data_IF_331660053831
#
_entry.id   IF_331660053831
#
_cell.length_a   1.000
_cell.length_b   1.000
_cell.length_c   1.000
_cell.angle_alpha   90.00
_cell.angle_beta   90.00
_cell.angle_gamma   90.00
#
_symmetry.space_group_name_H-M   'P 1'
#
loop_
_entity.id
_entity.type
_entity.pdbx_description
1 polymer ?
#
# COMPACT_ATOMS: atom_id res chain seq x y z
N UNK A 1 20.33 33.18 -66.46
CA UNK A 1 19.52 34.35 -65.91
C UNK A 1 18.70 34.16 -65.34
N UNK A 2 18.89 33.95 -63.86
CA UNK A 2 17.93 34.15 -62.66
C UNK A 2 17.16 33.35 -62.33
N UNK A 3 16.99 32.04 -61.88
CA UNK A 3 16.84 31.91 -60.37
C UNK A 3 15.45 32.51 -59.68
N UNK A 4 14.62 32.04 -58.86
CA UNK A 4 13.81 32.94 -58.26
C UNK A 4 13.38 31.77 -57.53
N UNK A 5 13.14 31.21 -56.31
CA UNK A 5 13.08 30.17 -55.41
C UNK A 5 12.14 31.33 -54.93
N UNK A 6 10.84 30.65 -53.94
CA UNK A 6 9.98 31.00 -52.90
C UNK A 6 10.41 30.89 -52.04
N UNK A 7 10.70 31.83 -50.97
CA UNK A 7 10.92 31.99 -49.51
C UNK A 7 10.17 31.13 -48.65
N UNK A 8 10.92 29.73 -48.04
CA UNK A 8 10.22 28.66 -46.87
C UNK A 8 10.16 30.14 -45.44
N UNK A 9 9.17 30.50 -45.43
CA UNK A 9 8.82 30.93 -44.10
C UNK A 9 9.02 29.81 -43.17
N UNK A 10 10.26 30.52 -42.03
CA UNK A 10 10.31 29.45 -40.62
C UNK A 10 9.19 30.63 -39.71
N UNK A 11 7.97 29.97 -39.81
CA UNK A 11 6.69 30.01 -38.82
C UNK A 11 7.54 29.03 -38.22
N UNK A 12 7.78 28.78 -36.80
CA UNK A 12 8.39 28.50 -35.29
C UNK A 12 6.85 27.26 -35.23
N UNK A 13 7.50 26.10 -34.74
CA UNK A 13 7.02 25.34 -34.33
C UNK A 13 6.28 25.52 -33.14
N UNK A 14 4.92 25.60 -32.89
CA UNK A 14 4.33 25.62 -31.73
C UNK A 14 4.11 24.98 -30.81
N UNK A 15 4.72 25.80 -29.42
CA UNK A 15 5.69 25.64 -28.07
C UNK A 15 4.83 24.05 -27.67
N UNK A 16 5.64 23.14 -27.97
CA UNK A 16 5.47 21.93 -27.26
C UNK A 16 5.18 21.87 -26.02
N UNK A 17 3.85 21.54 -26.34
CA UNK A 17 3.07 20.77 -24.51
C UNK A 17 4.22 19.89 -24.12
N UNK A 18 4.68 20.32 -23.25
CA UNK A 18 5.31 18.98 -22.05
C UNK A 18 4.24 18.23 -21.96
N UNK A 19 4.12 16.82 -22.51
CA UNK A 19 3.48 15.58 -22.10
C UNK A 19 3.46 15.92 -20.82
N UNK A 20 2.87 15.48 -19.53
CA UNK A 20 3.31 15.14 -18.49
C UNK A 20 4.13 14.31 -18.31
N UNK A 21 5.17 14.56 -17.59
CA UNK A 21 6.40 13.31 -17.54
C UNK A 21 5.74 12.34 -16.85
N UNK A 22 6.72 11.50 -16.39
CA UNK A 22 6.22 10.04 -15.53
C UNK A 22 6.22 10.54 -14.47
N UNK A 23 6.09 11.60 -13.60
CA UNK A 23 6.18 11.84 -12.88
C UNK A 23 5.37 10.75 -11.77
N UNK A 24 5.83 10.06 -11.17
CA UNK A 24 5.54 9.17 -9.85
C UNK A 24 5.01 10.01 -9.15
N UNK A 25 3.33 9.69 -8.76
CA UNK A 25 2.29 10.70 -8.42
C UNK A 25 2.87 10.57 -6.41
N UNK A 26 3.75 11.52 -6.65
CA UNK A 26 4.08 11.87 -4.79
C UNK A 26 3.11 12.26 -4.12
N UNK A 27 2.94 11.57 -3.26
CA UNK A 27 2.05 11.61 -2.18
C UNK A 27 3.61 12.56 -1.00
N UNK A 28 3.40 13.60 -0.62
CA UNK A 28 4.29 14.05 0.84
C UNK A 28 3.04 14.56 1.99
N UNK A 29 4.14 14.31 2.55
CA UNK A 29 2.73 14.36 3.84
C UNK A 29 3.84 15.05 5.45
N UNK A 30 3.05 16.18 5.75
CA UNK A 30 3.24 16.47 7.16
C UNK A 30 3.03 15.30 8.43
N UNK A 31 4.09 15.02 9.15
CA UNK A 31 3.99 14.48 10.65
C UNK A 31 2.42 14.22 11.08
N UNK A 32 2.03 13.18 11.06
CA UNK A 32 0.82 12.58 11.80
C UNK A 32 0.17 13.78 12.85
N UNK A 33 0.81 14.38 13.41
CA UNK A 33 0.16 14.72 15.13
C UNK A 33 -0.64 16.54 14.81
N UNK A 34 -0.78 16.68 13.28
CA UNK A 34 -0.82 17.93 13.30
C UNK A 34 -1.62 18.39 11.72
N UNK A 35 -2.60 17.09 11.63
CA UNK A 35 -3.48 17.30 11.06
C UNK A 35 -4.96 18.48 10.95
N UNK A 36 -4.95 18.93 10.07
CA UNK A 36 -5.80 20.53 10.12
C UNK A 36 -6.97 19.66 9.90
N UNK A 37 -8.10 20.52 9.99
CA UNK A 37 -9.44 20.26 9.95
C UNK A 37 -9.73 19.98 8.89
N UNK A 38 -11.08 19.13 8.83
CA UNK A 38 -11.40 19.03 7.08
C UNK A 38 -11.68 20.52 6.65
N UNK A 39 -12.73 21.14 7.43
CA UNK A 39 -13.19 22.60 6.57
C UNK A 39 -11.95 23.47 6.36
N UNK A 40 -10.61 23.45 6.94
CA UNK A 40 -9.84 24.24 6.11
C UNK A 40 -9.10 23.64 5.39
N UNK A 41 -8.73 22.51 5.20
CA UNK A 41 -8.40 21.60 4.12
C UNK A 41 -9.05 21.69 3.03
N UNK A 42 -9.78 21.84 3.04
CA UNK A 42 -11.31 22.01 1.71
C UNK A 42 -10.85 23.30 1.07
N UNK A 43 -10.70 24.20 1.91
CA UNK A 43 -10.45 25.45 1.55
C UNK A 43 -8.85 25.79 0.60
N UNK A 44 -8.17 24.96 1.95
CA UNK A 44 -6.68 24.75 1.44
C UNK A 44 -6.74 24.47 -0.21
N UNK A 45 -7.24 23.01 -0.41
CA UNK A 45 -7.35 22.35 -1.80
C UNK A 45 -8.06 23.16 -2.48
N UNK A 46 -9.10 23.69 -2.46
CA UNK A 46 -9.43 25.26 -3.26
C UNK A 46 -9.05 25.50 -3.53
N UNK A 47 -8.26 26.27 -2.86
CA UNK A 47 -6.90 27.33 -3.17
C UNK A 47 -5.73 27.14 -4.19
N UNK A 48 -5.67 25.95 -4.40
CA UNK A 48 -4.33 25.35 -4.24
C UNK A 48 -4.57 23.94 -5.16
N UNK A 49 -5.00 24.03 -6.00
CA UNK A 49 -5.73 22.25 -6.52
C UNK A 49 -4.86 21.05 -6.71
N UNK A 50 -3.87 21.81 -7.27
CA UNK A 50 -2.68 20.92 -7.60
C UNK A 50 -1.47 20.95 -6.48
N UNK A 51 -1.83 20.86 -5.36
CA UNK A 51 -1.07 20.54 -3.92
C UNK A 51 -1.30 18.97 -3.81
N UNK A 52 -0.03 18.69 -3.87
CA UNK A 52 -0.48 17.06 -4.00
C UNK A 52 -0.84 16.64 -2.01
N UNK A 53 0.16 17.57 -1.29
CA UNK A 53 0.80 17.39 0.31
C UNK A 53 -1.34 17.75 0.96
N UNK A 54 -1.55 18.88 0.31
CA UNK A 54 -2.79 19.24 0.92
C UNK A 54 -3.83 18.58 0.89
N UNK A 55 -3.82 17.96 -0.29
CA UNK A 55 -4.55 16.81 -1.02
C UNK A 55 -4.51 15.19 0.09
N UNK A 56 -3.23 15.23 -0.06
CA UNK A 56 -3.04 13.97 1.18
C UNK A 56 -2.85 14.24 2.37
N UNK A 57 -3.38 15.19 3.11
CA UNK A 57 -3.38 15.80 4.01
C UNK A 57 -4.98 15.38 4.75
N UNK A 58 -5.73 15.93 3.59
CA UNK A 58 -7.29 16.07 3.44
C UNK A 58 -7.52 14.71 2.91
N UNK A 59 -7.30 13.55 2.87
CA UNK A 59 -7.41 12.48 2.64
C UNK A 59 -7.18 11.53 3.36
N UNK A 60 -6.50 11.79 4.15
CA UNK A 60 -6.04 11.49 5.76
C UNK A 60 -7.08 11.97 6.69
N UNK A 61 -6.69 12.96 6.92
CA UNK A 61 -8.39 13.46 7.76
C UNK A 61 -9.88 12.90 7.31
N UNK A 62 -10.06 12.48 6.43
CA UNK A 62 -11.05 11.90 5.52
C UNK A 62 -10.97 10.16 6.06
N UNK A 63 -10.07 9.72 6.32
CA UNK A 63 -9.68 8.32 6.45
C UNK A 63 -10.03 8.33 7.85
N UNK A 64 -9.32 9.45 8.76
CA UNK A 64 -9.52 9.57 10.78
C UNK A 64 -10.63 9.60 10.97
N UNK A 65 -11.83 10.38 10.04
CA UNK A 65 -13.12 10.48 10.50
C UNK A 65 -14.10 9.70 10.08
N UNK A 66 -13.69 8.29 9.07
CA UNK A 66 -14.37 7.78 8.54
C UNK A 66 -14.69 7.54 7.43
N UNK A 67 -14.38 8.65 6.73
CA UNK A 67 -15.04 8.99 5.07
C UNK A 67 -14.46 8.33 3.91
N UNK A 68 -14.44 7.12 4.37
CA UNK A 68 -13.38 6.49 3.33
C UNK A 68 -13.94 6.43 1.93
N UNK A 69 -15.18 7.18 1.55
CA UNK A 69 -15.19 7.68 0.06
C UNK A 69 -14.72 8.68 -0.50
N UNK A 70 -14.95 9.77 0.78
CA UNK A 70 -14.29 11.27 0.17
C UNK A 70 -12.59 11.03 -0.05
N UNK A 71 -11.60 10.34 1.13
CA UNK A 71 -10.95 9.91 0.72
C UNK A 71 -10.20 9.10 -0.31
N UNK A 72 -10.87 8.45 -1.02
CA UNK A 72 -10.90 7.26 -1.71
C UNK A 72 -11.03 8.45 -3.06
N UNK A 73 -12.12 9.12 -3.23
CA UNK A 73 -11.98 10.23 -4.49
C UNK A 73 -10.72 10.67 -4.69
N UNK A 74 -10.01 11.27 -3.39
CA UNK A 74 -8.79 12.13 -3.65
C UNK A 74 -8.01 11.38 -3.88
N UNK A 75 -7.62 10.22 -3.46
CA UNK A 75 -6.28 9.02 -3.87
C UNK A 75 -6.92 9.01 -5.38
N UNK A 76 -7.92 8.27 -5.86
CA UNK A 76 -8.50 8.19 -7.38
C UNK A 76 -7.76 9.57 -8.24
N UNK A 77 -8.25 10.75 -7.79
CA UNK A 77 -7.88 11.82 -8.43
C UNK A 77 -6.47 11.89 -8.73
N UNK A 78 -5.41 11.62 -7.92
CA UNK A 78 -3.99 11.31 -7.88
C UNK A 78 -3.31 10.41 -8.68
N UNK A 79 -4.06 9.34 -8.87
CA UNK A 79 -3.30 8.45 -9.55
C UNK A 79 -4.83 7.77 -10.77
N UNK A 80 -5.50 9.43 -11.40
CA UNK A 80 -6.20 9.09 -12.67
C UNK A 80 -5.10 8.67 -13.79
N UNK A 81 -3.65 8.82 -14.04
CA UNK A 81 -2.70 9.10 -14.68
C UNK A 81 -2.11 7.30 -14.71
N UNK A 82 -1.77 6.82 -13.43
CA UNK A 82 -0.78 5.77 -13.17
C UNK A 82 -1.41 4.60 -14.38
N UNK A 83 -0.80 3.95 -14.85
CA UNK A 83 -0.86 2.74 -15.95
C UNK A 83 -0.30 1.52 -15.41
N UNK A 84 0.99 1.77 -14.27
CA UNK A 84 1.44 0.56 -13.98
C UNK A 84 1.25 0.34 -12.52
N UNK A 85 1.35 -0.59 -12.21
CA UNK A 85 1.39 -1.09 -10.65
C UNK A 85 2.55 -0.19 -9.57
N UNK A 86 3.75 -0.63 -10.22
CA UNK A 86 4.48 0.41 -9.28
C UNK A 86 4.19 1.86 -8.86
N UNK A 87 3.50 2.45 -9.33
CA UNK A 87 3.81 3.37 -9.14
C UNK A 87 2.40 3.49 -7.01
N UNK A 88 1.71 3.08 -7.82
CA UNK A 88 0.99 2.66 -6.34
C UNK A 88 1.91 1.80 -5.20
N UNK A 89 2.76 1.04 -5.54
CA UNK A 89 3.24 0.45 -5.26
C UNK A 89 4.66 1.13 -3.89
N UNK A 90 5.03 2.13 -4.65
CA UNK A 90 5.75 2.99 -4.72
C UNK A 90 5.56 3.93 -3.33
N UNK A 91 4.61 4.69 -3.95
CA UNK A 91 3.46 5.52 -3.25
C UNK A 91 2.83 4.94 -1.76
N UNK A 92 2.48 3.68 -1.72
CA UNK A 92 2.26 2.91 -0.79
C UNK A 92 3.18 2.85 0.40
N UNK A 93 4.90 2.04 -0.54
CA UNK A 93 5.87 1.72 0.84
C UNK A 93 6.16 3.13 1.18
N UNK A 94 6.46 4.40 0.24
CA UNK A 94 6.78 5.51 0.80
C UNK A 94 5.96 5.77 2.41
N UNK A 95 4.33 5.49 1.92
CA UNK A 95 3.37 6.20 3.04
C UNK A 95 3.71 5.16 4.64
N UNK A 96 4.15 3.94 3.65
CA UNK A 96 4.57 3.35 5.74
C UNK A 96 5.36 3.38 5.88
N UNK A 97 6.92 3.56 5.36
CA UNK A 97 7.55 4.01 6.03
C UNK A 97 7.67 5.91 6.89
N UNK A 98 6.93 6.24 6.43
CA UNK A 98 6.63 7.69 7.10
C UNK A 98 5.42 7.57 7.91
N UNK A 99 5.20 6.22 8.52
CA UNK A 99 4.02 5.64 8.96
C UNK A 99 2.28 6.17 8.92
N UNK A 100 2.06 6.79 7.70
CA UNK A 100 1.25 7.07 7.17
C UNK A 100 0.09 5.78 6.15
N UNK A 101 0.05 4.69 7.50
CA UNK A 101 -0.30 3.28 7.05
C UNK A 101 -2.15 3.44 6.33
N UNK A 102 -2.68 4.22 7.00
CA UNK A 102 -4.40 4.51 6.53
C UNK A 102 -4.29 4.70 5.07
N UNK A 103 -3.31 6.02 4.63
CA UNK A 103 -2.97 6.36 3.52
C UNK A 103 -2.53 5.18 2.72
N UNK A 104 -1.49 4.78 2.89
CA UNK A 104 -0.73 3.64 2.30
C UNK A 104 -1.89 2.52 2.18
N UNK A 105 -2.86 1.95 2.80
CA UNK A 105 -3.82 0.66 2.35
C UNK A 105 -4.71 1.73 1.29
N UNK A 106 -5.49 3.03 1.42
CA UNK A 106 -6.44 3.64 0.82
C UNK A 106 -5.43 3.86 -0.77
N UNK A 107 -4.15 3.41 -1.14
CA UNK A 107 -3.62 4.14 -2.31
C UNK A 107 -3.72 2.36 -2.98
N UNK A 108 -3.08 1.30 -1.65
CA UNK A 108 -3.39 -0.24 -2.04
C UNK A 108 -4.48 -0.56 -2.57
N UNK A 109 -5.85 0.15 -1.89
CA UNK A 109 -6.78 -0.37 -2.51
C UNK A 109 -7.22 0.27 -3.59
N UNK A 110 -7.38 1.59 -4.17
CA UNK A 110 -6.79 1.65 -5.41
C UNK A 110 -6.30 0.80 -6.26
N UNK A 111 -4.75 0.91 -6.33
CA UNK A 111 -3.89 -0.07 -6.95
C UNK A 111 -4.48 -1.50 -7.35
N UNK A 112 -5.07 -2.15 -6.20
CA UNK A 112 -5.62 -3.32 -6.50
C UNK A 112 -7.32 -3.48 -7.36
N UNK A 113 -8.12 -2.06 -7.06
CA UNK A 113 -9.09 -2.42 -8.15
C UNK A 113 -8.66 -1.72 -9.18
N UNK A 114 -7.10 -1.79 -10.11
CA UNK A 114 -7.12 -1.17 -11.09
C UNK A 114 -5.86 -2.40 -11.66
N UNK A 115 -5.26 -3.50 -11.00
CA UNK A 115 -4.19 -3.99 -10.93
C UNK A 115 -4.49 -5.36 -9.88
N UNK A 116 -5.99 -5.64 -10.11
CA UNK A 116 -6.08 -7.31 -9.48
C UNK A 116 -5.29 -8.03 -8.72
N UNK A 117 -4.67 -8.58 -10.52
CA UNK A 117 -3.54 -10.02 -10.56
C UNK A 117 -2.30 -9.38 -10.31
N UNK A 118 -1.91 -8.05 -9.80
CA UNK A 118 -0.57 -8.07 -9.17
C UNK A 118 -0.11 -8.16 -7.49
N UNK A 119 0.64 -9.35 -7.41
CA UNK A 119 0.15 -10.33 -6.28
C UNK A 119 1.22 -9.18 -5.13
N UNK A 120 1.98 -8.02 -5.65
CA UNK A 120 2.51 -7.00 -4.91
C UNK A 120 1.60 -6.35 -4.48
N UNK A 121 0.59 -5.60 -5.05
CA UNK A 121 -0.14 -4.80 -4.35
C UNK A 121 -1.28 -5.97 -3.70
N UNK A 122 -1.40 -6.91 -3.41
CA UNK A 122 -2.12 -8.18 -2.95
C UNK A 122 -1.36 -8.11 -1.64
N UNK A 123 -0.41 -8.66 -1.59
CA UNK A 123 0.88 -8.84 -0.55
C UNK A 123 0.54 -7.78 0.35
N UNK A 124 1.16 -6.11 -0.24
CA UNK A 124 1.10 -5.31 0.56
C UNK A 124 -0.19 -4.89 1.13
N UNK A 125 -0.82 -4.84 0.60
CA UNK A 125 -2.61 -4.82 0.78
C UNK A 125 -2.56 -5.18 2.05
N UNK A 126 -2.85 -6.81 1.95
CA UNK A 126 -2.78 -7.91 3.15
C UNK A 126 -2.14 -7.66 4.14
N UNK A 127 -1.28 -7.19 4.26
CA UNK A 127 -0.04 -7.17 5.48
C UNK A 127 -0.31 -6.06 6.47
N UNK A 128 -0.64 -4.75 5.49
CA UNK A 128 -0.94 -3.44 5.55
C UNK A 128 -2.25 -2.92 6.83
N UNK A 129 -3.65 -3.70 5.96
CA UNK A 129 -4.98 -4.57 6.79
C UNK A 129 -4.44 -5.22 8.31
N UNK A 130 -3.34 -6.37 8.04
CA UNK A 130 -3.02 -7.42 9.43
C UNK A 130 -2.09 -6.15 10.66
N UNK A 131 -1.47 -5.53 10.23
CA UNK A 131 -0.82 -4.45 11.15
C UNK A 131 -1.26 -3.66 11.78
N UNK A 132 -2.21 -3.21 10.69
CA UNK A 132 -3.11 -2.19 11.32
C UNK A 132 -4.17 -2.32 12.34
N UNK A 133 -4.19 -3.81 12.15
CA UNK A 133 -5.56 -4.47 12.90
C UNK A 133 -6.70 -4.45 12.42
N UNK A 134 -7.11 -4.20 10.87
CA UNK A 134 -8.54 -3.99 10.70
C UNK A 134 -9.50 -4.98 11.05
N UNK A 135 -10.83 -4.72 11.56
CA UNK A 135 -11.85 -5.33 11.73
C UNK A 135 -11.81 -6.53 10.96
N UNK A 136 -11.54 -8.00 11.25
CA UNK A 136 -12.03 -9.57 10.86
C UNK A 136 -12.43 -9.83 9.42
N UNK A 137 -13.73 -8.82 9.20
CA UNK A 137 -15.09 -8.16 8.47
C UNK A 137 -14.26 -8.08 7.36
N UNK A 138 -12.75 -6.70 7.00
CA UNK A 138 -12.36 -6.38 6.26
C UNK A 138 -11.52 -7.08 6.13
N UNK A 139 -10.38 -8.13 6.13
CA UNK A 139 -9.90 -8.75 5.97
C UNK A 139 -11.00 -10.25 4.93
N UNK A 140 -11.68 -10.61 5.79
CA UNK A 140 -12.52 -11.64 4.83
C UNK A 140 -13.17 -11.12 3.53
N UNK A 141 -13.88 -9.52 3.85
CA UNK A 141 -14.33 -9.28 2.22
C UNK A 141 -13.19 -8.91 1.03
N UNK A 142 -11.76 -8.47 1.74
CA UNK A 142 -10.49 -8.71 0.71
C UNK A 142 -10.27 -9.91 -0.05
N UNK A 143 -10.25 -11.01 0.95
CA UNK A 143 -10.40 -12.28 0.71
C UNK A 143 -11.23 -13.00 -0.30
N UNK A 144 -12.61 -12.62 -0.42
CA UNK A 144 -13.51 -12.83 -1.41
C UNK A 144 -13.41 -12.28 -2.97
N UNK A 145 -13.10 -10.75 -2.30
CA UNK A 145 -12.45 -9.84 -3.74
C UNK A 145 -11.39 -10.62 -4.50
N UNK A 146 -10.28 -11.44 -3.71
CA UNK A 146 -9.06 -11.97 -4.38
C UNK A 146 -9.65 -13.64 -5.51
N UNK A 147 -10.51 -14.35 -4.36
CA UNK A 147 -11.01 -15.32 -5.20
C UNK A 147 -12.12 -14.78 -6.41
N UNK A 148 -12.53 -13.68 -6.19
CA UNK A 148 -14.21 -13.44 -7.15
C UNK A 148 -12.82 -12.48 -8.49
N UNK A 149 -12.07 -12.11 -8.16
CA UNK A 149 -11.69 -10.76 -8.92
C UNK A 149 -10.34 -10.64 -9.36
N UNK A 150 -9.38 -11.87 -9.12
CA UNK A 150 -7.96 -12.58 -9.06
C UNK A 150 -7.63 -13.54 -9.99
N UNK A 151 -6.95 -13.49 -11.19
CA UNK A 151 -6.54 -14.64 -12.05
C UNK A 151 -5.70 -15.31 -11.15
N UNK A 152 -4.40 -14.55 -10.76
CA UNK A 152 -3.18 -14.76 -10.03
C UNK A 152 -3.03 -14.36 -8.94
N UNK A 153 -2.89 -15.42 -7.88
CA UNK A 153 -3.04 -15.07 -6.47
C UNK A 153 -1.82 -15.45 -5.70
N UNK A 154 -1.00 -14.64 -4.92
CA UNK A 154 0.86 -15.26 -4.49
C UNK A 154 -0.72 -16.39 -2.99
N UNK A 155 -0.42 -17.70 -3.17
CA UNK A 155 -0.70 -18.45 -2.10
C UNK A 155 -0.48 -17.56 -0.16
N UNK A 156 0.83 -17.06 -0.36
CA UNK A 156 1.08 -16.14 1.06
C UNK A 156 0.03 -15.24 1.48
N UNK A 157 -0.86 -14.73 0.47
CA UNK A 157 -1.76 -13.64 1.15
C UNK A 157 -3.14 -14.32 1.73
N UNK A 158 -3.79 -14.82 0.85
CA UNK A 158 -4.71 -15.67 1.51
C UNK A 158 -4.18 -16.60 3.02
N UNK A 159 -3.26 -17.24 2.81
CA UNK A 159 -3.18 -17.85 4.10
C UNK A 159 -2.54 -16.36 5.18
N UNK A 160 -1.82 -15.64 4.75
CA UNK A 160 -1.86 -14.47 6.09
C UNK A 160 -3.04 -13.91 6.71
N UNK A 161 -4.09 -13.79 5.56
CA UNK A 161 -5.63 -13.70 5.90
C UNK A 161 -6.66 -14.80 6.48
N UNK A 162 -5.90 -15.85 6.39
CA UNK A 162 -7.04 -16.91 6.38
C UNK A 162 -6.17 -17.24 8.22
N UNK A 163 -5.02 -17.26 8.30
CA UNK A 163 -4.43 -17.14 9.84
C UNK A 163 -4.82 -16.30 10.74
N UNK A 164 -4.71 -14.99 10.24
CA UNK A 164 -5.45 -13.65 10.85
C UNK A 164 -6.93 -14.09 11.74
N UNK A 165 -7.98 -14.59 10.72
CA UNK A 165 -8.89 -14.92 10.99
C UNK A 165 -8.69 -15.96 12.11
N UNK A 166 -8.38 -17.20 12.00
CA UNK A 166 -7.65 -18.10 12.95
C UNK A 166 -7.50 -17.66 14.13
N UNK A 167 -6.93 -16.44 14.53
CA UNK A 167 -6.17 -16.34 15.50
C UNK A 167 -7.19 -15.69 16.49
N UNK A 168 -8.34 -14.57 15.12
CA UNK A 168 -9.86 -13.64 16.08
C UNK A 168 -10.40 -15.07 16.78
N UNK A 169 -10.71 -16.29 15.93
CA UNK A 169 -11.20 -17.57 16.53
C UNK A 169 -10.48 -18.22 17.89
N UNK A 170 -9.59 -17.67 18.14
CA UNK A 170 -8.90 -18.93 19.62
C UNK A 170 -8.20 -20.00 19.08
N UNK A 171 -7.96 -19.67 17.75
CA UNK A 171 -7.40 -21.10 17.04
C UNK A 171 -5.82 -20.79 16.05
N UNK A 172 -4.44 -20.86 17.56
CA UNK A 172 -3.79 -20.28 16.78
C UNK A 172 -2.53 -21.30 15.94
N UNK A 173 -3.11 -22.67 16.09
CA UNK A 173 -2.58 -24.22 15.94
C UNK A 173 -3.02 -24.03 13.91
N UNK A 174 -4.29 -23.88 14.33
CA UNK A 174 -5.12 -23.19 12.49
C UNK A 174 -3.94 -22.60 11.99
N UNK A 175 -3.45 -20.92 12.28
CA UNK A 175 -2.68 -19.98 11.91
C UNK A 175 -1.38 -20.45 11.72
N UNK A 176 -1.04 -21.08 12.43
CA UNK A 176 0.14 -21.78 12.42
C UNK A 176 0.42 -23.11 10.83
N UNK A 177 -0.36 -23.64 10.84
CA UNK A 177 -0.73 -24.55 9.78
C UNK A 177 -0.46 -23.75 8.32
N UNK A 178 -1.38 -22.95 8.34
CA UNK A 178 -2.02 -22.45 7.38
C UNK A 178 -0.55 -21.33 6.64
N UNK A 179 0.16 -20.95 7.32
CA UNK A 179 1.47 -20.02 7.40
C UNK A 179 2.39 -20.84 7.22
N UNK A 180 2.52 -22.32 7.65
CA UNK A 180 3.34 -23.32 7.46
C UNK A 180 3.17 -24.07 6.01
N UNK A 181 1.96 -23.95 5.66
CA UNK A 181 1.53 -24.88 4.73
C UNK A 181 2.10 -23.26 2.89
N UNK A 182 2.05 -22.38 3.18
CA UNK A 182 2.26 -20.91 2.68
C UNK A 182 4.01 -20.88 1.99
N UNK A 183 4.60 -20.90 3.43
CA UNK A 183 6.08 -21.19 3.20
C UNK A 183 6.96 -22.25 2.88
N UNK A 184 5.91 -23.44 2.14
CA UNK A 184 6.63 -24.51 1.35
C UNK A 184 6.54 -24.09 0.11
N UNK A 185 5.59 -23.18 -0.59
CA UNK A 185 5.65 -22.59 -2.01
C UNK A 185 5.98 -21.25 -2.09
N UNK A 186 5.73 -20.35 -0.97
CA UNK A 186 6.02 -19.03 -0.95
C UNK A 186 7.97 -18.89 -1.35
N UNK A 187 7.92 -18.03 -2.44
CA UNK A 187 9.44 -17.62 -3.02
C UNK A 187 9.39 -15.97 -2.66
N UNK A 188 8.44 -15.38 -3.21
CA UNK A 188 8.94 -14.02 -2.82
C UNK A 188 8.18 -12.84 -1.41
N UNK A 189 7.32 -13.47 -0.73
CA UNK A 189 6.49 -13.33 0.70
C UNK A 189 6.68 -13.84 1.78
N UNK A 190 7.92 -14.79 1.96
CA UNK A 190 8.38 -15.19 3.18
C UNK A 190 8.64 -14.46 4.36
N UNK A 191 9.42 -13.24 4.24
CA UNK A 191 9.41 -12.31 4.74
C UNK A 191 7.85 -12.05 6.07
N UNK A 192 7.12 -11.40 5.11
CA UNK A 192 5.60 -11.48 5.52
C UNK A 192 5.12 -12.39 5.87
N UNK A 193 5.36 -13.69 5.64
CA UNK A 193 4.67 -15.15 6.55
C UNK A 193 5.55 -15.08 7.47
N UNK A 194 7.25 -15.41 8.12
CA UNK A 194 7.87 -15.37 9.17
C UNK A 194 7.13 -14.62 9.62
N UNK A 195 6.97 -12.86 9.78
CA UNK A 195 6.63 -11.99 10.51
C UNK A 195 5.18 -12.66 11.20
N UNK A 196 4.57 -12.82 10.03
CA UNK A 196 3.11 -13.21 10.87
C UNK A 196 3.06 -14.72 11.55
N UNK A 197 3.78 -15.31 11.50
CA UNK A 197 4.18 -16.78 12.33
C UNK A 197 4.72 -15.99 13.61
N UNK A 198 5.83 -14.67 13.37
CA UNK A 198 6.30 -14.59 14.68
C UNK A 198 5.00 -14.03 15.65
N UNK A 199 4.43 -13.21 15.11
CA UNK A 199 3.15 -12.81 15.83
C UNK A 199 2.06 -13.55 16.52
N UNK A 200 1.84 -14.53 16.05
CA UNK A 200 1.08 -15.54 16.12
C UNK A 200 2.01 -16.45 17.38
N UNK A 201 3.18 -16.43 17.31
CA UNK A 201 4.33 -17.20 18.51
C UNK A 201 4.10 -16.31 19.87
N UNK A 202 3.85 -14.67 19.69
CA UNK A 202 3.94 -14.16 20.36
C UNK A 202 2.57 -13.88 20.97
N UNK A 203 1.34 -13.65 20.18
CA UNK A 203 0.09 -13.90 21.27
C UNK A 203 -0.33 -15.28 21.93
N UNK A 204 0.91 -16.82 21.31
CA UNK A 204 0.76 -17.47 22.52
C UNK A 204 1.31 -17.37 23.50
N UNK A 205 2.32 -16.02 23.98
CA UNK A 205 3.29 -16.25 24.96
C UNK A 205 4.54 -16.85 24.97
N UNK A 206 4.97 -17.49 23.42
CA UNK A 206 5.93 -18.24 23.19
C UNK A 206 7.17 -17.54 22.43
N UNK A 207 7.66 -16.42 23.59
CA UNK A 207 8.82 -15.42 22.94
C UNK A 207 10.05 -15.87 22.21
N UNK A 208 10.54 -16.93 22.78
CA UNK A 208 11.89 -17.76 22.05
C UNK A 208 11.38 -18.00 20.56
N UNK A 209 10.19 -18.74 20.21
CA UNK A 209 9.74 -18.76 18.95
C UNK A 209 9.51 -17.82 18.25
N UNK A 210 9.01 -16.52 19.03
CA UNK A 210 8.68 -15.35 18.27
C UNK A 210 9.68 -14.50 17.50
N UNK A 211 10.40 -14.41 18.65
CA UNK A 211 12.43 -14.14 17.95
C UNK A 211 12.78 -14.83 16.86
N UNK A 212 12.71 -16.34 16.95
CA UNK A 212 13.51 -16.84 15.84
C UNK A 212 12.49 -16.63 14.41
N UNK A 213 11.05 -16.39 14.76
CA UNK A 213 10.96 -16.17 13.20
C UNK A 213 10.50 -14.84 12.79
N UNK A 214 11.13 -14.18 13.65
CA UNK A 214 11.29 -12.69 13.48
C UNK A 214 12.55 -12.47 12.83
N UNK A 215 13.22 -12.83 13.67
CA UNK A 215 14.86 -12.99 13.09
C UNK A 215 15.41 -14.10 11.70
N UNK A 216 14.11 -14.96 11.47
CA UNK A 216 14.15 -15.93 10.24
C UNK A 216 13.84 -14.62 8.90
N UNK A 217 12.57 -14.08 9.56
CA UNK A 217 12.01 -12.92 8.44
C UNK A 217 13.15 -12.27 7.98
N UNK A 218 13.96 -11.28 8.66
CA UNK A 218 15.11 -10.36 8.45
C UNK A 218 16.16 -11.16 7.56
N UNK A 219 16.26 -12.64 7.50
CA UNK A 219 17.42 -13.33 6.39
C UNK A 219 16.32 -13.01 5.25
N UNK A 220 15.16 -12.73 4.71
CA UNK A 220 14.63 -13.03 3.46
C UNK A 220 14.65 -11.81 2.76
N UNK A 221 15.03 -10.61 3.38
CA UNK A 221 15.54 -9.47 3.00
C UNK A 221 13.79 -8.31 2.66
N UNK A 222 13.26 -8.34 3.79
CA UNK A 222 12.35 -7.91 4.12
C UNK A 222 11.75 -6.06 3.52
N UNK A 223 10.97 -5.64 3.12
CA UNK A 223 10.69 -4.78 2.53
C UNK A 223 11.12 -3.45 3.73
N UNK A 224 12.23 -2.25 3.84
CA UNK A 224 12.63 -1.21 5.03
C UNK A 224 11.70 -0.68 5.83
N UNK A 225 9.99 -0.77 5.24
CA UNK A 225 8.65 -0.50 6.47
C UNK A 225 8.87 -1.82 7.50
N UNK A 226 9.03 -2.98 6.86
CA UNK A 226 8.62 -4.05 7.40
C UNK A 226 10.17 -4.48 8.14
N UNK A 227 11.26 -4.48 7.82
CA UNK A 227 12.41 -4.33 8.61
C UNK A 227 12.54 -3.42 10.11
N UNK A 228 11.88 -1.82 10.14
CA UNK A 228 12.05 -1.57 11.27
C UNK A 228 10.53 -2.14 11.89
N UNK A 229 9.80 -2.29 11.57
CA UNK A 229 8.05 -3.39 11.91
C UNK A 229 8.72 -4.08 12.71
N UNK A 230 9.80 -5.61 12.13
CA UNK A 230 10.09 -6.64 13.29
C UNK A 230 11.36 -6.12 14.02
N UNK A 231 12.25 -4.97 13.63
CA UNK A 231 13.27 -5.02 15.17
C UNK A 231 12.43 -4.03 16.08
N UNK A 232 11.22 -3.63 15.49
CA UNK A 232 10.21 -2.77 17.09
C UNK A 232 9.77 -3.97 17.64
N UNK A 233 9.24 -4.90 17.42
CA UNK A 233 8.84 -6.54 17.94
C UNK A 233 9.93 -7.40 18.38
N UNK A 234 11.35 -7.21 18.13
CA UNK A 234 12.42 -7.59 18.82
C UNK A 234 12.57 -6.83 19.81
N UNK A 235 12.62 -5.48 19.87
CA UNK A 235 12.87 -4.54 21.29
C UNK A 235 12.29 -5.12 22.31
N UNK A 236 10.82 -5.35 21.96
CA UNK A 236 9.52 -5.43 22.76
C UNK A 236 9.23 -6.80 23.68
#
# INVERSE_FOLDING_TARGET
PTTTTPDTDLSTPPANQTRPTDTNPGIFLPPPDQIRSIEELQKLVEENPNNAALKAELALAYLQAGQLEDARRIVQSEFRGARLPIAYISAAERLMETENMLLAIAVLQEGYMRFPNDTRIQTLLMTSLLITQQPPRTISDFLNLLETNSEQIDPAVPAMGEAYLALEEDNPEEALQLLDTALQSATTSRAELLYMTGLVYKIQDQSDLATDAFRAALQHNPAPWLEERIMTELEN
#
